data_IF_351735819277
#
_entry.id   IF_351735819277
#
_cell.length_a   1.000
_cell.length_b   1.000
_cell.length_c   1.000
_cell.angle_alpha   90.00
_cell.angle_beta   90.00
_cell.angle_gamma   90.00
#
_symmetry.space_group_name_H-M   'P 1'
#
loop_
_entity.id
_entity.type
_entity.pdbx_description
1 polymer ?
#
# COMPACT_ATOMS: atom_id res chain seq x y z
N UNK A 1 14.91 -6.75 24.40
CA UNK A 1 14.74 -7.49 22.79
C UNK A 1 13.56 -6.45 22.20
N UNK A 2 12.88 -5.46 22.54
CA UNK A 2 12.27 -4.91 21.62
C UNK A 2 12.45 -3.42 21.14
N UNK A 3 13.35 -3.06 21.49
CA UNK A 3 14.00 -1.88 21.34
C UNK A 3 15.20 -1.87 20.45
N UNK A 4 15.87 -3.13 20.01
CA UNK A 4 16.78 -3.31 18.94
C UNK A 4 16.01 -3.44 17.49
N UNK A 5 15.22 -4.26 17.60
CA UNK A 5 14.14 -4.59 16.85
C UNK A 5 12.94 -3.40 15.97
N UNK A 6 12.12 -2.84 17.01
CA UNK A 6 11.65 -1.55 16.50
C UNK A 6 13.16 -0.34 15.69
N UNK A 7 13.95 -0.35 16.47
CA UNK A 7 14.78 0.58 15.62
C UNK A 7 15.35 -0.57 14.16
N UNK A 8 15.79 -1.43 13.89
CA UNK A 8 15.44 -1.94 13.11
C UNK A 8 14.31 -1.62 11.81
N UNK A 9 13.44 -1.64 12.41
CA UNK A 9 12.14 -1.87 11.98
C UNK A 9 12.07 -0.06 10.53
N UNK A 10 12.33 0.60 12.11
CA UNK A 10 11.74 1.67 11.71
C UNK A 10 13.06 2.70 10.57
N UNK A 11 14.03 1.77 10.94
CA UNK A 11 15.23 2.16 9.58
C UNK A 11 14.47 1.66 8.21
N UNK A 12 14.22 0.29 8.17
CA UNK A 12 13.40 -0.47 7.20
C UNK A 12 12.45 0.42 6.35
N UNK A 13 11.60 1.12 7.32
CA UNK A 13 10.21 2.03 6.91
C UNK A 13 10.64 3.04 6.08
N UNK A 14 12.10 3.77 6.99
CA UNK A 14 12.68 4.96 6.22
C UNK A 14 13.49 4.67 4.79
N UNK A 15 13.71 3.44 4.44
CA UNK A 15 14.37 3.10 3.19
C UNK A 15 13.40 2.94 2.13
N UNK A 16 12.16 2.41 3.03
CA UNK A 16 10.98 1.87 1.64
C UNK A 16 10.31 3.22 1.52
N UNK A 17 10.51 4.69 2.16
CA UNK A 17 9.85 5.46 2.23
C UNK A 17 9.65 6.15 0.86
N UNK A 18 8.66 6.20 0.13
CA UNK A 18 8.36 6.34 -1.29
C UNK A 18 8.73 8.09 -1.50
N UNK A 19 10.15 8.73 -3.07
CA UNK A 19 10.28 9.68 -3.12
C UNK A 19 9.30 10.58 -3.96
N UNK A 20 8.68 9.95 -5.09
CA UNK A 20 7.26 10.68 -5.43
C UNK A 20 6.02 9.93 -5.60
N UNK A 21 4.73 10.27 -5.71
CA UNK A 21 3.86 10.02 -5.59
C UNK A 21 3.70 8.08 -6.30
N UNK A 22 4.01 7.94 -7.86
CA UNK A 22 3.57 6.84 -8.26
C UNK A 22 4.66 5.95 -7.71
N UNK A 23 5.76 5.85 -7.39
CA UNK A 23 6.50 5.03 -6.43
C UNK A 23 5.78 4.38 -5.13
N UNK A 24 5.11 5.43 -4.28
CA UNK A 24 3.83 5.28 -3.20
C UNK A 24 3.24 4.19 -3.72
N UNK A 25 2.46 4.42 -4.83
CA UNK A 25 1.11 3.32 -5.33
C UNK A 25 1.85 1.86 -6.00
N UNK A 26 2.96 2.25 -6.76
CA UNK A 26 3.32 1.29 -6.61
C UNK A 26 4.13 -0.03 -5.88
N UNK A 27 4.52 0.66 -5.08
CA UNK A 27 5.13 0.07 -3.67
C UNK A 27 3.80 -0.64 -2.93
N UNK A 28 2.99 0.02 -3.04
CA UNK A 28 2.04 -0.64 -2.12
C UNK A 28 1.30 -1.98 -3.37
N UNK A 29 1.07 -1.81 -4.35
CA UNK A 29 0.41 -2.50 -5.10
C UNK A 29 0.90 -3.95 -5.29
N UNK A 30 2.34 -3.64 -5.87
CA UNK A 30 3.36 -4.59 -5.11
C UNK A 30 3.14 -5.50 -4.02
N UNK A 31 3.29 -4.66 -3.13
CA UNK A 31 3.59 -5.45 -1.39
C UNK A 31 1.76 -5.84 -1.34
N UNK A 32 0.75 -5.49 -1.93
CA UNK A 32 -0.63 -6.21 -1.96
C UNK A 32 -0.29 -7.59 -2.92
N UNK A 33 0.02 -7.92 -4.19
CA UNK A 33 0.68 -8.81 -5.05
C UNK A 33 1.42 -9.76 -4.12
N UNK A 34 2.72 -8.95 -3.55
CA UNK A 34 3.52 -9.99 -2.25
C UNK A 34 2.91 -10.84 -0.88
N UNK A 35 1.51 -10.55 -1.28
CA UNK A 35 0.94 -9.89 0.25
C UNK A 35 1.89 -10.08 1.79
N UNK A 36 2.38 -8.79 1.43
CA UNK A 36 3.61 -8.47 2.42
C UNK A 36 2.94 -6.82 3.45
N UNK A 37 2.16 -7.36 4.24
CA UNK A 37 1.62 -6.33 5.35
C UNK A 37 2.20 -5.56 5.66
N UNK A 38 3.78 -5.94 5.91
CA UNK A 38 4.41 -5.06 6.29
C UNK A 38 5.00 -3.79 5.20
N UNK A 39 5.00 -4.48 4.26
CA UNK A 39 5.73 -3.44 3.32
C UNK A 39 4.08 -2.66 2.73
N UNK A 40 2.93 -2.96 2.73
CA UNK A 40 2.08 -2.18 2.97
C UNK A 40 1.62 -1.20 3.82
N UNK A 41 1.93 -1.50 4.95
CA UNK A 41 2.11 -0.27 6.44
C UNK A 41 2.98 0.26 5.60
N UNK A 42 4.34 0.17 5.76
CA UNK A 42 5.38 0.97 5.93
C UNK A 42 5.12 2.32 4.74
N UNK A 43 4.24 1.59 3.92
CA UNK A 43 4.30 2.37 2.48
C UNK A 43 2.85 4.06 2.85
N UNK A 44 2.12 3.64 4.10
CA UNK A 44 0.69 4.52 4.66
C UNK A 44 1.35 5.64 5.19
N UNK A 45 0.46 6.47 4.89
CA UNK A 45 0.55 7.86 5.84
C UNK A 45 -0.06 7.30 7.52
N UNK A 46 0.91 8.26 8.04
CA UNK A 46 0.74 8.16 10.17
C UNK A 46 -0.49 7.84 10.39
N UNK A 47 -1.51 8.96 9.49
CA UNK A 47 -3.27 8.44 9.81
C UNK A 47 -3.51 6.91 9.54
N UNK A 48 -3.24 6.51 8.38
CA UNK A 48 -3.79 5.56 7.84
C UNK A 48 -2.72 4.08 8.04
N UNK A 49 -1.91 4.42 8.72
CA UNK A 49 -1.08 3.49 9.39
C UNK A 49 -2.00 3.08 10.46
N UNK A 50 -2.54 4.02 11.81
CA UNK A 50 -3.26 4.08 12.77
C UNK A 50 -4.65 3.41 12.42
N UNK A 51 -5.34 3.66 11.26
CA UNK A 51 -6.29 3.02 11.03
C UNK A 51 -6.26 1.60 10.65
N UNK A 52 -5.42 1.41 9.74
CA UNK A 52 -4.61 -0.13 9.50
C UNK A 52 -4.21 -1.26 10.49
N UNK A 53 -3.34 -0.44 11.40
CA UNK A 53 -2.66 -1.17 12.54
C UNK A 53 -2.55 -2.38 12.95
N UNK A 54 -4.17 -2.35 13.35
CA UNK A 54 -5.18 -3.90 14.04
C UNK A 54 -5.59 -4.60 13.00
N UNK A 55 -5.70 -4.39 11.55
CA UNK A 55 -5.87 -5.28 10.64
C UNK A 55 -4.67 -5.94 10.12
N UNK A 56 -3.33 -5.21 9.92
CA UNK A 56 -2.19 -5.42 9.32
C UNK A 56 -1.56 -6.18 10.43
N UNK A 57 -1.98 -5.88 11.91
CA UNK A 57 -1.40 -7.07 13.18
C UNK A 57 -1.74 -8.43 13.73
N UNK A 58 -2.88 -8.39 13.38
CA UNK A 58 -3.65 -9.40 12.98
C UNK A 58 -3.94 -10.55 12.57
N UNK A 59 -3.23 -10.09 11.17
CA UNK A 59 -3.19 -11.01 10.35
C UNK A 59 -1.59 -11.43 10.34
N UNK A 60 -0.68 -10.51 11.15
CA UNK A 60 0.60 -11.12 11.18
C UNK A 60 1.44 -10.63 9.92
N UNK A 61 0.89 -9.29 9.70
CA UNK A 61 1.64 -8.79 8.74
C UNK A 61 1.75 -9.09 6.89
N UNK A 62 1.14 -10.24 7.29
CA UNK A 62 0.89 -11.12 5.63
C UNK A 62 -0.82 -10.90 5.27
N UNK A 63 -0.88 -10.02 4.41
CA UNK A 63 -2.33 -9.94 3.97
C UNK A 63 -3.16 -11.04 2.51
N UNK A 64 -4.19 -11.31 2.91
CA UNK A 64 -4.51 -11.93 1.87
C UNK A 64 -4.50 -13.61 2.14
N UNK A 65 -4.63 -14.72 1.45
CA UNK A 65 -5.04 -16.17 1.78
C UNK A 65 -4.41 -16.37 -0.18
N UNK A 66 -4.48 -17.72 0.10
CA UNK A 66 -3.79 -18.27 -1.44
C UNK A 66 -4.87 -17.92 -2.20
N UNK A 67 -5.76 -18.43 -1.99
CA UNK A 67 -6.41 -17.61 -3.04
C UNK A 67 -7.78 -16.59 -2.86
N UNK A 68 -8.19 -15.49 -3.51
CA UNK A 68 -7.64 -14.63 -4.73
C UNK A 68 -6.03 -14.58 -4.37
N UNK A 69 -5.47 -14.47 -5.44
CA UNK A 69 -3.77 -13.06 -5.40
C UNK A 69 -4.31 -12.65 -7.04
N UNK A 70 -2.98 -11.24 -6.69
CA UNK A 70 -3.07 -10.57 -7.79
C UNK A 70 -2.16 -11.16 -8.76
N UNK A 71 -3.00 -11.17 -10.34
CA UNK A 71 -2.18 -11.81 -11.36
C UNK A 71 -1.05 -10.51 -12.17
N UNK A 72 -1.83 -9.94 -12.19
CA UNK A 72 -1.66 -8.10 -12.78
C UNK A 72 -2.15 -7.08 -12.32
N UNK A 73 -1.76 -5.89 -12.23
CA UNK A 73 -2.14 -4.77 -12.14
C UNK A 73 -2.07 -3.42 -13.33
N UNK A 74 -2.96 -2.59 -13.23
CA UNK A 74 -2.38 -1.65 -13.77
C UNK A 74 -2.55 -0.57 -13.33
N UNK A 75 -1.45 0.63 -13.12
CA UNK A 75 -1.76 2.32 -12.60
C UNK A 75 -2.24 3.22 -13.57
N UNK A 76 -3.18 4.01 -13.07
CA UNK A 76 -3.54 4.83 -14.09
C UNK A 76 -3.44 6.17 -13.14
N UNK A 77 -2.73 7.28 -13.73
CA UNK A 77 -3.03 8.82 -12.66
C UNK A 77 -3.95 9.28 -13.24
N UNK A 78 -4.84 9.75 -12.50
CA UNK A 78 -6.04 10.83 -12.21
C UNK A 78 -5.89 12.22 -12.31
N UNK A 79 -4.26 12.29 -11.87
CA UNK A 79 -4.30 13.80 -12.09
C UNK A 79 -4.16 14.39 -10.15
N UNK A 80 -4.04 15.78 -10.25
CA UNK A 80 -3.51 16.39 -9.07
C UNK A 80 -4.69 16.85 -8.54
N UNK A 81 -5.38 16.82 -7.08
CA UNK A 81 -6.23 17.13 -6.37
C UNK A 81 -5.85 19.01 -6.03
N UNK A 82 -7.21 19.53 -5.54
CA UNK A 82 -6.99 20.57 -5.26
C UNK A 82 -6.11 21.37 -3.95
N UNK A 83 -6.00 20.11 -3.17
CA UNK A 83 -5.70 19.94 -1.85
C UNK A 83 -4.17 19.22 -1.97
N UNK A 84 -3.78 19.35 -3.17
CA UNK A 84 -2.51 18.85 -3.54
C UNK A 84 -1.68 17.63 -3.92
N UNK A 85 -3.05 16.86 -3.20
CA UNK A 85 -3.11 15.32 -3.21
C UNK A 85 -2.94 14.93 -4.91
N UNK A 86 -2.15 13.38 -4.52
CA UNK A 86 -2.13 12.99 -5.95
C UNK A 86 -3.13 11.71 -5.82
N UNK A 87 -3.88 11.42 -7.11
CA UNK A 87 -4.71 10.32 -7.21
C UNK A 87 -4.65 9.76 -8.28
N UNK A 88 -4.71 8.43 -7.93
CA UNK A 88 -4.51 6.75 -9.21
C UNK A 88 -6.02 6.26 -8.73
N UNK A 89 -6.15 5.13 -10.18
CA UNK A 89 -6.99 4.27 -10.18
C UNK A 89 -5.79 2.80 -10.69
N UNK A 90 -5.94 2.17 -9.43
CA UNK A 90 -5.00 0.86 -9.87
C UNK A 90 -6.71 -0.50 -10.00
N UNK A 91 -6.12 -0.65 -11.54
CA UNK A 91 -6.88 -1.78 -11.94
C UNK A 91 -5.92 -3.26 -11.65
N UNK A 92 -6.73 -4.22 -10.84
CA UNK A 92 -5.99 -5.49 -10.43
C UNK A 92 -6.84 -6.23 -10.78
N UNK A 93 -6.38 -7.39 -11.75
CA UNK A 93 -6.48 -8.90 -12.13
C UNK A 93 -6.10 -9.43 -10.92
N UNK A 94 -7.23 -10.28 -10.57
CA UNK A 94 -7.46 -11.11 -9.48
C UNK A 94 -7.67 -12.76 -10.35
N UNK A 95 -6.94 -13.62 -9.71
CA UNK A 95 -6.72 -14.87 -10.14
C UNK A 95 -7.48 -15.54 -9.11
N UNK A 96 -8.38 -16.98 -9.18
CA UNK A 96 -8.58 -17.67 -8.44
C UNK A 96 -8.48 -19.28 -9.13
N UNK A 97 -8.79 -20.01 -8.05
CA UNK A 97 -8.98 -21.37 -8.78
C UNK A 97 -10.30 -22.00 -9.83
N UNK A 98 -11.16 -20.87 -9.83
CA UNK A 98 -12.72 -20.86 -10.09
C UNK A 98 -12.39 -20.15 -11.71
N UNK A 99 -11.01 -19.42 -11.53
CA UNK A 99 -11.49 -18.20 -13.01
C UNK A 99 -10.47 -16.55 -12.31
N UNK A 100 -10.91 -15.63 -13.26
CA UNK A 100 -9.77 -14.17 -12.94
C UNK A 100 -11.15 -13.48 -12.52
N UNK A 101 -11.13 -12.30 -11.90
CA UNK A 101 -12.02 -11.21 -11.26
C UNK A 101 -11.08 -9.81 -11.74
N UNK A 102 -11.89 -9.03 -12.08
CA UNK A 102 -11.39 -7.71 -12.13
C UNK A 102 -11.97 -6.56 -10.71
N UNK A 103 -11.11 -6.21 -10.03
CA UNK A 103 -10.95 -5.17 -9.03
C UNK A 103 -10.48 -4.16 -9.29
N UNK A 104 -11.53 -2.96 -8.95
CA UNK A 104 -10.41 -1.13 -8.82
C UNK A 104 -10.53 -1.00 -7.53
N UNK A 105 -9.32 -0.03 -7.46
CA UNK A 105 -9.27 0.53 -6.06
C UNK A 105 -8.57 2.11 -6.69
N UNK A 106 -9.19 2.98 -6.18
CA UNK A 106 -9.13 4.45 -6.01
C UNK A 106 -8.05 4.60 -4.72
N UNK A 107 -6.47 5.37 -4.74
CA UNK A 107 -5.42 5.14 -4.43
C UNK A 107 -5.33 7.20 -4.29
N UNK A 108 -5.18 7.46 -2.97
CA UNK A 108 -4.85 8.76 -2.72
C UNK A 108 -3.29 9.03 -1.79
N UNK A 109 -2.60 9.76 -2.80
CA UNK A 109 -0.98 9.96 -2.17
C UNK A 109 -1.26 11.41 -1.74
N UNK A 110 -0.34 11.69 -0.69
CA UNK A 110 -0.07 12.76 0.16
C UNK A 110 1.13 13.24 0.29
N UNK A 111 2.15 14.53 -0.17
CA UNK A 111 3.23 14.31 0.80
C UNK A 111 3.41 14.67 2.25
N UNK A 112 4.29 14.50 2.89
CA UNK A 112 4.81 14.36 4.07
C UNK A 112 5.92 14.48 4.52
N UNK A 113 6.65 15.60 4.57
CA UNK A 113 8.14 16.25 5.01
C UNK A 113 8.17 16.16 3.60
N UNK A 114 9.07 15.25 3.08
CA UNK A 114 10.19 14.82 1.79
C UNK A 114 9.85 13.45 0.94
N UNK A 115 8.72 13.01 1.67
CA UNK A 115 8.35 11.79 1.24
C UNK A 115 7.02 11.19 1.13
N UNK A 116 6.31 10.74 0.10
CA UNK A 116 5.12 10.90 -0.24
C UNK A 116 4.61 9.16 0.16
N UNK A 117 3.23 8.81 0.87
CA UNK A 117 2.29 8.27 1.32
C UNK A 117 1.29 8.19 1.16
N UNK A 118 0.80 6.95 1.06
CA UNK A 118 -0.79 6.43 0.60
C UNK A 118 -1.67 7.03 1.92
N UNK A 119 -2.25 8.13 1.62
CA UNK A 119 -3.76 8.73 2.41
C UNK A 119 -4.79 7.93 2.59
N UNK A 120 -5.86 7.29 1.57
CA UNK A 120 -6.43 6.79 1.28
C UNK A 120 -6.11 5.72 0.38
N UNK A 121 -7.31 4.97 0.61
CA UNK A 121 -7.66 4.02 -0.51
C UNK A 121 -8.85 3.57 0.02
N UNK A 122 -10.06 3.35 -2.05
CA UNK A 122 -11.28 3.62 -1.67
C UNK A 122 -11.58 2.47 -2.86
N UNK A 123 -12.93 1.88 -2.64
CA UNK A 123 -13.81 1.43 -3.92
C UNK A 123 -14.40 2.19 -4.50
#
# INVERSE_FOLDING_TARGET
MGESTEFRINQLERALAPKDPMEAVTTWVKAVKDRSGAVQYAVLSPELKKAMYSELAGMNWVTGVSSPWVDSYKITDLGRGEDGSYRYKVDILWMTSAGSSTGEEYVTVKKYDENFFISSIGR
#
